data_IF_078842960180
#
_entry.id   IF_078842960180
#
_cell.length_a   1.000
_cell.length_b   1.000
_cell.length_c   1.000
_cell.angle_alpha   90.00
_cell.angle_beta   90.00
_cell.angle_gamma   90.00
#
_symmetry.space_group_name_H-M   'P 1'
#
loop_
_entity.id
_entity.type
_entity.pdbx_description
1 polymer ?
#
# COMPACT_ATOMS: atom_id res chain seq x y z
N UNK A 1 5.83 19.71 2.88
CA UNK A 1 5.73 18.50 3.70
C UNK A 1 3.96 18.09 3.05
N UNK A 2 3.77 17.18 2.29
CA UNK A 2 2.14 17.09 1.79
C UNK A 2 1.34 16.69 3.42
N UNK A 3 2.08 16.32 4.22
CA UNK A 3 1.09 15.98 5.49
C UNK A 3 0.49 17.14 6.15
N UNK A 4 1.54 18.91 6.19
CA UNK A 4 1.09 19.79 6.54
C UNK A 4 -0.55 20.85 6.17
N UNK A 5 -0.40 20.25 4.97
CA UNK A 5 -1.52 20.55 4.06
C UNK A 5 -2.87 20.01 4.17
N UNK A 6 -3.05 19.03 4.94
CA UNK A 6 -4.29 18.47 5.35
C UNK A 6 -4.40 17.47 6.73
N UNK A 7 -4.06 18.29 7.47
CA UNK A 7 -4.13 17.73 8.83
C UNK A 7 -5.16 16.65 9.49
N UNK A 8 -6.26 16.82 8.92
CA UNK A 8 -7.14 15.68 8.71
C UNK A 8 -6.91 14.02 8.46
N UNK A 9 -5.82 13.85 7.38
CA UNK A 9 -5.63 12.48 6.97
C UNK A 9 -4.79 11.66 7.96
N UNK A 10 -5.47 10.62 8.09
CA UNK A 10 -4.63 9.88 8.73
C UNK A 10 -3.99 8.80 7.76
N UNK A 11 -2.72 8.53 8.07
CA UNK A 11 -1.96 7.69 7.22
C UNK A 11 -1.58 6.57 8.51
N UNK A 12 -2.28 4.72 7.14
CA UNK A 12 -1.84 3.70 7.91
C UNK A 12 -0.82 3.19 6.79
N UNK A 13 0.78 3.17 7.88
CA UNK A 13 1.99 2.57 7.12
C UNK A 13 1.90 1.10 7.04
N UNK A 14 1.86 0.30 6.26
CA UNK A 14 1.74 -1.13 6.36
C UNK A 14 3.31 -1.48 5.85
N UNK A 15 3.89 -2.23 6.39
CA UNK A 15 5.27 -2.76 5.61
C UNK A 15 4.88 -4.50 5.56
N UNK A 16 5.07 -4.78 4.24
CA UNK A 16 4.61 -6.42 3.65
C UNK A 16 5.41 -6.57 2.51
N UNK A 17 5.64 -7.98 2.37
CA UNK A 17 6.52 -8.57 1.21
C UNK A 17 5.09 -9.64 1.24
N UNK A 18 5.26 -11.06 1.34
CA UNK A 18 5.00 -12.18 1.80
C UNK A 18 3.88 -12.34 2.98
N UNK A 19 4.51 -12.13 3.68
CA UNK A 19 3.30 -10.99 4.95
C UNK A 19 3.90 -9.87 5.68
N UNK A 20 2.73 -9.28 6.46
CA UNK A 20 2.94 -8.25 6.58
C UNK A 20 3.76 -8.33 8.33
N UNK A 21 5.15 -7.26 8.13
CA UNK A 21 6.30 -7.08 9.34
C UNK A 21 5.92 -5.84 9.83
N UNK A 22 4.94 -5.10 9.84
CA UNK A 22 4.62 -3.80 10.69
C UNK A 22 3.59 -2.99 9.90
N UNK A 23 3.29 -2.17 10.94
CA UNK A 23 1.73 -1.13 10.85
C UNK A 23 2.38 -0.11 11.63
N UNK A 24 2.06 0.87 11.45
CA UNK A 24 2.43 2.28 11.65
C UNK A 24 1.44 3.54 11.50
N UNK A 25 0.61 4.17 12.49
CA UNK A 25 -0.15 5.50 12.23
C UNK A 25 0.42 6.40 12.75
N UNK A 26 0.36 7.29 11.30
CA UNK A 26 0.86 8.78 11.81
C UNK A 26 -0.60 9.91 11.26
N UNK A 27 -0.13 10.63 12.19
CA UNK A 27 -1.41 12.15 11.80
C UNK A 27 -0.68 12.96 11.88
N UNK A 28 -0.89 13.86 10.86
CA UNK A 28 -0.62 15.67 10.82
C UNK A 28 0.96 15.83 10.97
N UNK A 29 1.39 16.01 10.02
CA UNK A 29 3.04 16.51 10.16
C UNK A 29 4.16 16.01 10.80
N UNK A 30 4.16 14.38 11.46
CA UNK A 30 5.23 13.45 11.86
C UNK A 30 6.01 13.15 11.24
N UNK A 31 7.13 12.92 11.89
CA UNK A 31 8.18 12.69 10.56
C UNK A 31 8.41 11.03 10.58
N UNK A 32 8.46 10.68 9.47
CA UNK A 32 8.28 9.11 9.17
C UNK A 32 9.95 8.46 9.12
N UNK A 33 9.51 7.67 9.79
CA UNK A 33 11.30 7.06 10.18
C UNK A 33 10.83 5.81 10.55
N UNK A 34 11.11 4.80 8.86
CA UNK A 34 11.02 3.11 9.21
C UNK A 34 11.67 2.12 8.64
N UNK A 35 12.24 1.24 9.08
CA UNK A 35 12.94 0.63 8.41
C UNK A 35 11.96 -0.50 7.73
N UNK A 36 12.42 -0.22 6.70
CA UNK A 36 12.47 -1.00 4.41
C UNK A 36 12.90 -2.10 4.98
N UNK A 37 12.00 -3.39 5.32
CA UNK A 37 12.24 -4.85 5.55
C UNK A 37 11.81 -5.58 4.43
N UNK A 38 12.56 -6.64 3.36
CA UNK A 38 11.48 -7.67 2.77
C UNK A 38 12.66 -8.36 1.85
N UNK A 39 12.09 -8.98 0.51
CA UNK A 39 12.93 -9.96 0.08
C UNK A 39 13.00 -11.33 -0.32
N UNK A 40 11.15 -11.94 -0.02
CA UNK A 40 10.36 -12.82 -0.71
C UNK A 40 10.44 -12.70 -1.89
N UNK A 41 9.21 -13.38 -2.97
CA UNK A 41 8.66 -13.16 -3.85
C UNK A 41 7.39 -12.73 -2.93
N UNK A 42 6.71 -11.74 -3.67
CA UNK A 42 5.74 -11.17 -3.43
C UNK A 42 4.35 -12.07 -3.20
N UNK A 43 3.37 -12.06 -2.41
CA UNK A 43 1.77 -12.17 -1.89
C UNK A 43 1.52 -11.01 -1.64
N UNK A 44 0.46 -10.45 -2.40
CA UNK A 44 -0.13 -9.40 -2.39
C UNK A 44 -1.45 -9.40 -1.25
N UNK A 45 -1.81 -10.64 -1.05
CA UNK A 45 -2.87 -11.02 -0.48
C UNK A 45 -3.21 -10.60 1.27
N UNK A 46 -1.84 -11.04 1.60
CA UNK A 46 -1.98 -11.10 3.05
C UNK A 46 -2.28 -9.16 3.66
N UNK A 47 -1.66 -8.48 2.53
CA UNK A 47 -1.86 -6.86 3.42
C UNK A 47 -3.23 -7.22 2.81
N UNK A 48 -4.14 -6.94 1.55
CA UNK A 48 -5.80 -7.19 1.80
C UNK A 48 -6.53 -7.76 3.04
N UNK A 49 -5.66 -8.75 3.07
CA UNK A 49 -6.52 -9.63 4.48
C UNK A 49 -6.42 -8.77 5.69
N UNK A 50 -5.18 -8.20 5.89
CA UNK A 50 -5.01 -7.37 7.15
C UNK A 50 -5.98 -6.30 7.27
N UNK A 51 -5.97 -5.66 5.77
CA UNK A 51 -6.60 -4.39 5.71
C UNK A 51 -7.89 -4.18 5.92
N UNK A 52 -9.10 -5.48 5.43
CA UNK A 52 -10.02 -5.62 5.77
C UNK A 52 -10.58 -6.18 7.48
N UNK A 53 -9.06 -6.86 8.10
CA UNK A 53 -9.77 -7.08 9.67
C UNK A 53 -9.52 -6.20 10.34
N UNK A 54 -8.19 -4.93 10.04
CA UNK A 54 -7.70 -4.01 10.98
C UNK A 54 -8.28 -2.84 10.76
N UNK A 55 -8.56 -2.26 9.41
CA UNK A 55 -8.48 -1.55 8.90
C UNK A 55 -9.99 -1.05 8.60
N UNK A 56 -11.21 -0.79 8.87
CA UNK A 56 -12.12 -1.38 7.75
C UNK A 56 -12.70 0.12 7.04
N UNK A 57 -11.77 1.08 8.10
CA UNK A 57 -12.47 2.88 7.81
C UNK A 57 -11.61 2.72 6.08
N UNK A 58 -10.73 1.56 5.85
CA UNK A 58 -9.85 2.60 4.46
C UNK A 58 -10.48 2.80 3.19
N UNK A 59 -10.21 4.13 3.13
CA UNK A 59 -11.09 4.50 1.86
C UNK A 59 -10.21 4.41 0.19
N UNK A 60 -8.78 4.36 0.75
CA UNK A 60 -7.84 3.85 -0.43
C UNK A 60 -6.49 3.35 0.14
N UNK A 61 -5.97 2.41 -0.88
CA UNK A 61 -4.84 1.89 -0.50
C UNK A 61 -3.62 2.35 -1.44
N UNK A 62 -2.56 3.08 -1.58
CA UNK A 62 -1.53 3.22 -2.89
C UNK A 62 -0.42 2.13 -1.76
N UNK A 63 -0.30 1.01 -3.17
CA UNK A 63 0.75 -0.12 -3.05
C UNK A 63 2.00 0.62 -3.77
N UNK A 64 2.95 0.28 -3.51
CA UNK A 64 4.33 0.50 -3.82
C UNK A 64 4.86 -0.75 -4.42
N UNK A 65 4.96 -1.27 -5.83
CA UNK A 65 5.21 -3.12 -6.29
C UNK A 65 6.31 -2.53 -7.56
N UNK A 66 6.56 -3.49 -8.07
CA UNK A 66 6.77 -4.01 -9.79
C UNK A 66 5.44 -4.57 -10.10
N UNK A 67 4.53 -5.11 -9.35
CA UNK A 67 3.16 -5.71 -9.56
C UNK A 67 3.40 -7.00 -9.85
N UNK A 68 4.58 -8.08 -9.44
CA UNK A 68 5.09 -9.44 -9.83
C UNK A 68 4.80 -9.91 -8.46
N UNK A 69 3.37 -10.42 -8.77
CA UNK A 69 3.01 -11.65 -7.07
C UNK A 69 1.52 -12.19 -7.34
N UNK A 70 1.21 -12.68 -6.02
CA UNK A 70 -0.27 -12.93 -5.90
C UNK A 70 -1.29 -11.82 -5.70
N UNK A 71 -1.61 -11.85 -6.38
CA UNK A 71 -3.22 -10.97 -6.38
C UNK A 71 -4.88 -11.31 -5.06
N UNK A 72 -5.25 -10.99 -4.88
CA UNK A 72 -6.27 -10.94 -4.51
C UNK A 72 -7.39 -11.10 -5.24
N UNK A 73 -8.20 -12.28 -5.55
CA UNK A 73 -9.51 -13.06 -6.60
C UNK A 73 -10.18 -11.99 -6.58
N UNK A 74 -10.73 -11.36 -5.14
CA UNK A 74 -11.87 -10.55 -5.64
C UNK A 74 -11.27 -8.83 -4.77
N UNK A 75 -11.64 -7.44 -5.95
CA UNK A 75 -11.10 -6.90 -5.43
C UNK A 75 -12.00 -6.28 -4.02
N UNK A 76 -10.92 -5.14 -3.51
CA UNK A 76 -11.57 -4.66 -2.27
C UNK A 76 -13.17 -3.56 -2.27
N UNK A 77 -13.73 -3.44 -1.26
CA UNK A 77 -14.37 -2.19 -1.54
C UNK A 77 -13.86 -0.70 -1.72
N UNK A 78 -12.06 -0.45 -1.32
CA UNK A 78 -11.56 0.39 -1.25
C UNK A 78 -11.02 0.75 -2.69
N UNK A 79 -10.51 2.44 -2.93
CA UNK A 79 -9.54 2.28 -3.85
C UNK A 79 -8.25 1.94 -3.68
N UNK A 80 -7.85 1.48 -5.04
CA UNK A 80 -6.58 0.41 -5.06
C UNK A 80 -5.68 1.79 -6.10
N UNK A 81 -4.79 2.13 -5.74
CA UNK A 81 -3.60 2.53 -5.99
C UNK A 81 -2.10 1.81 -6.29
N UNK A 82 -1.84 1.41 -7.50
CA UNK A 82 -0.77 0.49 -7.90
C UNK A 82 0.28 1.65 -8.28
N UNK A 83 1.31 2.00 -7.38
CA UNK A 83 2.48 2.73 -7.81
C UNK A 83 3.59 1.44 -8.03
N UNK A 84 3.60 1.55 -9.85
CA UNK A 84 4.40 0.31 -10.09
C UNK A 84 5.47 1.17 -10.72
N UNK A 85 6.39 0.26 -10.40
CA UNK A 85 7.90 0.72 -10.37
C UNK A 85 8.16 0.59 -12.28
N UNK A 86 7.59 0.15 -13.02
CA UNK A 86 7.36 -0.22 -14.60
C UNK A 86 6.40 -0.26 -14.77
N UNK A 87 6.05 -0.66 -16.31
CA UNK A 87 5.04 -0.94 -16.77
C UNK A 87 4.07 -2.54 -16.40
N UNK A 88 2.90 -2.53 -15.50
CA UNK A 88 2.28 -3.92 -15.82
C UNK A 88 1.06 -3.37 -15.08
N UNK A 89 0.58 -4.81 -15.97
CA UNK A 89 -1.36 -5.24 -15.59
C UNK A 89 -1.05 -5.82 -14.80
N UNK A 90 -2.42 -5.21 -13.78
CA UNK A 90 -3.23 -5.31 -12.73
C UNK A 90 -4.39 -5.72 -12.92
N UNK A 91 -4.94 -6.94 -12.55
CA UNK A 91 -5.96 -7.38 -12.06
C UNK A 91 -7.37 -6.30 -11.76
N UNK A 92 -7.27 -5.31 -11.05
CA UNK A 92 -8.19 -4.11 -10.46
C UNK A 92 -7.54 -2.89 -9.86
N UNK A 93 -8.11 -1.93 -9.52
CA UNK A 93 -7.60 -0.90 -9.30
C UNK A 93 -6.69 -0.50 -10.62
N UNK A 94 -6.17 0.70 -9.84
CA UNK A 94 -5.95 2.11 -10.83
C UNK A 94 -4.09 1.86 -10.81
N UNK A 95 -3.42 1.81 -12.13
CA UNK A 95 -2.44 1.43 -12.14
C UNK A 95 -1.21 3.01 -12.42
N UNK A 96 -0.28 3.09 -11.63
CA UNK A 96 0.30 4.99 -11.20
C UNK A 96 2.09 4.10 -11.55
N UNK A 97 2.78 4.63 -12.97
CA UNK A 97 4.11 4.44 -13.10
C UNK A 97 4.86 5.38 -12.58
N UNK A 98 5.53 4.77 -11.64
CA UNK A 98 6.11 6.25 -10.58
C UNK A 98 7.80 6.31 -10.92
N UNK A 99 7.96 6.06 -12.11
CA UNK A 99 9.20 6.32 -12.14
C UNK A 99 9.49 6.16 -13.90
N UNK A 100 9.48 7.30 -14.62
CA UNK A 100 9.92 7.37 -16.31
C UNK A 100 11.22 7.48 -16.04
N UNK A 101 11.83 6.52 -16.99
CA UNK A 101 13.37 6.76 -17.61
C UNK A 101 13.05 7.92 -18.36
#
# INVERSE_FOLDING_TARGET
NIMTNFPSIRIELIIADARVHGHYTFQGGEKMDFPIKGGGGTDYRPVFDYIEAELPMTTMLLYFTDGDGWYPKIPPSYEVLWALSREHKVPFGRPLVVFHH
#
